data_IF_155546773741
#
_entry.id   IF_155546773741
#
_cell.length_a   1.000
_cell.length_b   1.000
_cell.length_c   1.000
_cell.angle_alpha   90.00
_cell.angle_beta   90.00
_cell.angle_gamma   90.00
#
_symmetry.space_group_name_H-M   'P 1'
#
loop_
_entity.id
_entity.type
_entity.pdbx_description
1 polymer ?
#
# COMPACT_ATOMS: atom_id res chain seq x y z
N UNK A 1 -5.39 5.01 37.97
CA UNK A 1 -4.30 4.85 36.58
C UNK A 1 -5.67 4.88 36.14
N UNK A 2 -6.01 5.89 34.64
CA UNK A 2 -7.20 5.67 33.68
C UNK A 2 -6.73 4.81 32.59
N UNK A 3 -7.45 3.87 32.33
CA UNK A 3 -7.23 2.87 31.31
C UNK A 3 -6.59 4.00 29.93
N UNK A 4 -5.25 3.76 29.51
CA UNK A 4 -5.05 4.13 27.77
C UNK A 4 -6.08 3.61 26.90
N UNK A 5 -6.98 5.02 26.83
CA UNK A 5 -7.62 4.81 25.70
C UNK A 5 -7.00 3.54 24.56
N UNK A 6 -7.92 2.83 23.45
CA UNK A 6 -7.30 2.43 22.19
C UNK A 6 -6.91 3.20 21.73
N UNK A 7 -5.23 3.25 21.64
CA UNK A 7 -4.66 4.21 20.09
C UNK A 7 -4.94 3.27 19.10
N UNK A 8 -5.79 2.96 18.37
CA UNK A 8 -6.36 2.50 17.58
C UNK A 8 -6.30 3.12 16.39
N UNK A 9 -6.15 4.15 16.37
CA UNK A 9 -5.75 5.58 15.23
C UNK A 9 -4.44 5.35 14.65
N UNK A 10 -3.42 5.20 15.98
CA UNK A 10 -2.13 5.94 15.54
C UNK A 10 -1.70 4.39 15.47
N UNK A 11 -2.41 3.57 15.94
CA UNK A 11 -1.62 2.53 15.27
C UNK A 11 -1.96 1.96 13.65
N UNK A 12 -2.91 2.27 13.47
CA UNK A 12 -4.05 2.32 11.74
C UNK A 12 -2.72 3.19 10.91
N UNK A 13 -2.69 4.50 11.41
CA UNK A 13 -2.06 5.32 11.08
C UNK A 13 -0.21 4.75 10.33
N UNK A 14 0.55 4.39 11.47
CA UNK A 14 1.15 3.41 11.50
C UNK A 14 1.60 2.23 10.32
N UNK A 15 0.23 1.65 10.58
CA UNK A 15 0.53 0.35 9.67
C UNK A 15 0.18 0.82 8.31
N UNK A 16 -0.48 1.69 8.05
CA UNK A 16 -1.03 2.52 6.79
C UNK A 16 0.41 3.00 5.70
N UNK A 17 1.43 3.87 7.19
CA UNK A 17 2.40 3.88 6.41
C UNK A 17 4.10 3.06 5.96
N UNK A 18 3.47 1.85 6.98
CA UNK A 18 3.97 0.86 6.22
C UNK A 18 3.84 0.26 5.12
N UNK A 19 2.38 0.31 4.78
CA UNK A 19 2.32 -0.23 3.62
C UNK A 19 2.60 0.63 2.12
N UNK A 20 2.58 1.75 2.48
CA UNK A 20 2.80 2.93 1.59
C UNK A 20 4.40 2.48 1.16
N UNK A 21 5.16 2.33 2.37
CA UNK A 21 6.82 1.87 1.94
C UNK A 21 6.87 0.59 1.29
N UNK A 22 5.72 -0.50 1.74
CA UNK A 22 5.87 -1.73 0.67
C UNK A 22 5.77 -1.10 -1.24
N UNK A 23 4.85 -0.85 -0.90
CA UNK A 23 4.09 -0.08 -2.29
C UNK A 23 5.32 0.44 -2.95
N UNK A 24 6.26 1.61 -2.69
CA UNK A 24 7.35 2.26 -2.90
C UNK A 24 8.52 1.19 -3.44
N UNK A 25 8.34 0.11 -2.91
CA UNK A 25 9.05 -0.46 -3.17
C UNK A 25 9.28 -1.62 -3.89
N UNK A 26 7.77 -2.20 -4.23
CA UNK A 26 7.20 -2.68 -5.45
C UNK A 26 7.24 -1.52 -6.78
N UNK A 27 7.14 -0.42 -6.51
CA UNK A 27 6.64 0.63 -7.94
C UNK A 27 8.54 0.77 -8.28
N UNK A 28 9.04 0.85 -7.53
CA UNK A 28 10.67 0.40 -7.51
C UNK A 28 11.44 -0.94 -7.85
N UNK A 29 11.12 -2.05 -7.96
CA UNK A 29 11.21 -3.16 -8.61
C UNK A 29 10.46 -2.92 -10.23
N UNK A 30 9.46 -2.65 -9.94
CA UNK A 30 8.55 -2.52 -11.67
C UNK A 30 9.41 -1.44 -12.71
N UNK A 31 9.96 -0.31 -12.12
CA UNK A 31 11.12 0.53 -12.59
C UNK A 31 12.30 -0.22 -13.30
N UNK A 32 12.79 -0.61 -11.90
CA UNK A 32 14.07 -1.68 -12.09
C UNK A 32 13.64 -2.85 -13.32
N UNK A 33 12.90 -2.99 -13.14
CA UNK A 33 12.19 -4.43 -14.64
C UNK A 33 12.20 -4.01 -15.81
N UNK A 34 11.29 -2.54 -15.75
CA UNK A 34 11.05 -2.05 -17.15
C UNK A 34 12.25 -1.37 -17.20
N UNK A 35 13.59 -1.34 -17.00
CA UNK A 35 14.78 -0.55 -17.20
C UNK A 35 15.78 -1.78 -17.87
N UNK A 36 15.58 -2.61 -17.21
CA UNK A 36 16.40 -3.78 -17.30
C UNK A 36 15.93 -4.60 -18.39
N UNK A 37 14.71 -4.48 -18.91
CA UNK A 37 13.92 -4.99 -20.26
C UNK A 37 14.87 -5.29 -21.34
N UNK A 38 15.85 -6.06 -21.60
CA UNK A 38 16.75 -6.39 -21.57
C UNK A 38 17.54 -5.66 -22.99
N UNK A 39 18.49 -4.87 -23.58
CA UNK A 39 19.03 -4.55 -24.61
C UNK A 39 19.04 -5.52 -24.99
N UNK A 40 18.67 -5.17 -26.63
CA UNK A 40 18.92 -6.59 -27.69
C UNK A 40 20.35 -7.21 -28.15
N UNK A 41 21.02 -6.65 -27.81
CA UNK A 41 22.56 -6.95 -27.66
C UNK A 41 23.14 -7.78 -26.92
N UNK A 42 22.73 -7.92 -25.84
CA UNK A 42 23.23 -9.26 -24.93
C UNK A 42 22.70 -10.61 -25.27
N UNK A 43 21.39 -10.99 -25.88
CA UNK A 43 21.03 -12.36 -26.60
C UNK A 43 22.08 -12.20 -27.74
N UNK A 44 22.75 -12.77 -27.74
CA UNK A 44 23.71 -13.49 -29.14
C UNK A 44 22.31 -14.56 -30.23
N UNK A 45 22.35 -14.23 -31.46
CA UNK A 45 21.41 -14.91 -32.75
C UNK A 45 21.05 -15.89 -32.18
N UNK A 46 21.51 -17.07 -30.80
CA UNK A 46 21.05 -18.06 -30.98
C UNK A 46 20.02 -18.30 -29.62
N UNK A 47 19.84 -16.87 -28.59
CA UNK A 47 18.90 -16.91 -28.08
C UNK A 47 16.92 -16.30 -28.06
N UNK A 48 17.09 -15.98 -30.14
CA UNK A 48 15.58 -15.47 -30.68
C UNK A 48 15.04 -16.04 -30.24
N UNK A 49 14.59 -17.37 -30.09
CA UNK A 49 13.36 -17.85 -30.02
C UNK A 49 13.26 -17.97 -28.89
N UNK A 50 13.80 -18.05 -27.75
CA UNK A 50 13.25 -17.72 -26.23
C UNK A 50 12.67 -16.67 -25.73
N UNK A 51 12.80 -15.33 -26.42
CA UNK A 51 12.72 -14.18 -26.60
C UNK A 51 10.91 -13.84 -27.06
N UNK A 52 10.42 -14.45 -27.62
CA UNK A 52 8.94 -14.52 -28.20
C UNK A 52 8.54 -15.89 -27.44
N UNK A 53 9.00 -16.51 -26.73
CA UNK A 53 8.81 -16.88 -25.58
C UNK A 53 8.31 -16.27 -24.50
N UNK A 54 9.48 -15.48 -23.85
CA UNK A 54 9.83 -14.60 -22.59
C UNK A 54 8.74 -13.76 -23.04
N UNK A 55 8.66 -13.00 -23.50
CA UNK A 55 8.15 -11.57 -24.15
C UNK A 55 6.25 -11.59 -23.32
N UNK A 56 5.75 -13.13 -23.52
CA UNK A 56 3.86 -12.91 -22.57
C UNK A 56 4.29 -13.17 -21.09
N UNK A 57 5.52 -13.80 -20.85
CA UNK A 57 5.81 -13.68 -19.68
C UNK A 57 6.46 -12.89 -18.57
N UNK A 58 7.39 -11.71 -19.50
CA UNK A 58 8.12 -10.79 -18.99
C UNK A 58 6.81 -9.31 -18.86
N UNK A 59 5.39 -9.43 -19.62
CA UNK A 59 4.18 -8.71 -19.75
C UNK A 59 3.30 -9.22 -18.52
N UNK A 60 3.26 -10.66 -18.48
CA UNK A 60 2.17 -11.07 -17.18
C UNK A 60 2.94 -10.21 -15.74
N UNK A 61 4.22 -10.95 -15.61
CA UNK A 61 5.01 -10.30 -14.21
C UNK A 61 4.91 -8.82 -14.35
N UNK A 62 5.25 -7.76 -15.07
CA UNK A 62 4.89 -6.74 -15.01
C UNK A 62 3.63 -6.12 -14.62
N UNK A 63 2.50 -7.25 -15.34
CA UNK A 63 1.27 -6.54 -15.14
C UNK A 63 1.07 -7.57 -13.62
N UNK A 64 1.08 -8.82 -12.98
CA UNK A 64 1.40 -8.70 -11.71
C UNK A 64 1.53 -7.73 -10.67
N UNK A 65 3.07 -7.27 -10.87
CA UNK A 65 3.53 -6.41 -10.48
C UNK A 65 3.05 -4.78 -10.20
N UNK A 66 1.95 -4.46 -10.96
CA UNK A 66 1.03 -3.15 -11.23
C UNK A 66 -0.17 -3.72 -10.60
N UNK A 67 -0.69 -4.32 -10.63
CA UNK A 67 -2.05 -5.27 -9.86
C UNK A 67 -1.75 -5.05 -8.37
N UNK A 68 -0.36 -5.63 -8.53
CA UNK A 68 0.11 -5.59 -6.65
C UNK A 68 0.33 -4.34 -6.27
N UNK A 69 0.82 -3.64 -6.85
CA UNK A 69 0.63 -1.77 -6.34
C UNK A 69 -0.62 -1.24 -6.04
N UNK A 70 -1.33 -1.27 -6.78
CA UNK A 70 -2.81 -0.98 -6.99
C UNK A 70 -3.33 -1.22 -6.11
N UNK A 71 -3.19 -2.88 -5.39
CA UNK A 71 -4.06 -3.50 -4.50
C UNK A 71 -3.38 -3.25 -2.97
N UNK A 72 -2.47 -2.92 -3.04
CA UNK A 72 -1.51 -1.87 -1.68
C UNK A 72 -1.89 -0.86 -1.33
N UNK A 73 -2.00 -0.22 -2.45
CA UNK A 73 -2.56 1.04 -2.31
C UNK A 73 -4.14 1.07 -1.75
N UNK A 74 -5.01 0.57 -2.52
CA UNK A 74 -6.15 0.36 -2.31
C UNK A 74 -6.28 0.07 -0.44
N UNK A 75 -5.56 -0.94 -0.17
CA UNK A 75 -5.50 -1.13 1.25
C UNK A 75 -4.75 -0.27 2.20
N UNK A 76 -4.08 0.74 1.63
CA UNK A 76 -3.28 1.23 2.39
C UNK A 76 -4.77 2.72 3.11
N UNK A 77 -5.70 2.92 1.73
CA UNK A 77 -6.30 3.52 1.55
C UNK A 77 -7.85 3.27 3.00
N UNK A 78 -8.31 2.07 2.41
CA UNK A 78 -9.13 1.39 3.43
C UNK A 78 -8.46 1.68 5.12
N UNK A 79 -7.08 1.63 5.38
CA UNK A 79 -6.60 1.67 6.76
C UNK A 79 -6.46 3.14 7.37
N UNK A 80 -6.57 3.80 6.53
CA UNK A 80 -6.49 5.38 6.66
C UNK A 80 -8.17 5.48 6.88
N UNK A 81 -9.30 4.73 6.09
CA UNK A 81 -10.43 5.46 6.49
C UNK A 81 -11.17 4.64 7.78
N UNK A 82 -10.67 3.55 7.74
CA UNK A 82 -10.57 3.13 9.47
C UNK A 82 -10.27 3.65 11.02
N UNK A 83 -8.94 4.64 10.32
CA UNK A 83 -8.59 5.12 11.29
C UNK A 83 -9.06 6.57 11.52
N UNK A 84 -9.63 7.19 10.54
CA UNK A 84 -10.57 8.42 10.18
C UNK A 84 -11.67 8.09 11.46
N UNK A 85 -12.63 6.55 10.73
CA UNK A 85 -13.62 6.84 11.37
C UNK A 85 -13.55 6.73 12.76
N UNK A 86 -12.84 5.72 13.85
CA UNK A 86 -12.62 5.60 14.94
C UNK A 86 -11.93 7.11 15.51
N UNK A 87 -11.37 8.03 14.85
CA UNK A 87 -11.31 9.10 15.44
C UNK A 87 -12.66 9.60 15.49
N UNK A 88 -13.13 9.70 14.37
CA UNK A 88 -14.66 10.87 14.42
C UNK A 88 -15.66 10.32 15.53
N UNK A 89 -15.59 8.90 16.12
CA UNK A 89 -16.12 8.22 16.86
C UNK A 89 -15.70 8.72 18.53
N UNK A 90 -14.64 8.47 18.73
CA UNK A 90 -13.98 8.88 19.68
C UNK A 90 -14.25 10.59 20.19
N UNK A 91 -13.76 11.40 19.30
CA UNK A 91 -14.53 12.87 19.11
C UNK A 91 -16.24 13.04 19.77
N UNK A 92 -16.45 12.47 18.94
CA UNK A 92 -18.16 12.36 18.88
C UNK A 92 -18.66 11.87 20.66
N UNK A 93 -18.02 11.29 20.81
CA UNK A 93 -18.11 10.68 22.13
C UNK A 93 -17.59 11.50 23.03
N UNK A 94 -16.17 12.50 22.99
CA UNK A 94 -15.98 13.01 23.84
C UNK A 94 -17.11 14.53 24.00
N UNK A 95 -17.22 14.96 23.08
CA UNK A 95 -18.35 15.49 22.36
C UNK A 95 -19.62 15.45 23.76
N UNK A 96 -20.04 14.45 23.80
CA UNK A 96 -21.38 14.62 24.22
C UNK A 96 -20.92 14.17 25.53
N UNK A 97 -19.65 13.19 26.44
CA UNK A 97 -19.68 13.97 27.73
C UNK A 97 -19.07 15.04 28.22
N UNK A 98 -18.60 15.90 27.32
CA UNK A 98 -18.24 17.33 27.91
C UNK A 98 -19.57 17.95 27.75
N UNK A 99 -20.58 17.98 27.12
CA UNK A 99 -21.47 18.43 27.36
C UNK A 99 -22.62 17.80 28.25
N UNK A 100 -22.33 16.60 28.74
CA UNK A 100 -23.14 16.46 29.98
C UNK A 100 -22.28 16.66 31.52
N UNK A 101 -21.44 16.83 31.14
CA UNK A 101 -20.44 17.10 32.59
C UNK A 101 -20.41 18.89 32.53
N UNK A 102 -20.91 19.67 31.59
CA UNK A 102 -21.26 20.93 31.65
C UNK A 102 -22.33 21.33 32.10
N UNK A 103 -23.57 20.69 32.31
CA UNK A 103 -24.94 20.80 32.39
C UNK A 103 -25.70 20.57 34.26
N UNK A 104 -24.22 20.49 35.04
CA UNK A 104 -24.58 20.31 36.45
C UNK A 104 -23.90 21.03 37.27
#
# INVERSE_FOLDING_TARGET
MAPKGYEVGTDLETHARQLDGISDGLQQAVDAANKVSMPTDAYGILCQPFRMMLDPVEEFGLNALKITVTAMDAQAEKVRSAAKAYEDLETGAKDTLNSTQGSN
#
